data_IF_930377278106
#
_entry.id   IF_930377278106
#
_cell.length_a   1.000
_cell.length_b   1.000
_cell.length_c   1.000
_cell.angle_alpha   90.00
_cell.angle_beta   90.00
_cell.angle_gamma   90.00
#
_symmetry.space_group_name_H-M   'P 1'
#
loop_
_entity.id
_entity.type
_entity.pdbx_description
1 polymer ?
#
# COMPACT_ATOMS: atom_id res chain seq x y z
N UNK A 1 -28.23 20.01 -12.04
CA UNK A 1 -27.92 19.06 -10.79
C UNK A 1 -27.93 17.15 -11.25
N UNK A 2 -27.28 16.95 -11.85
CA UNK A 2 -27.43 15.67 -11.92
C UNK A 2 -27.15 14.73 -10.69
N UNK A 3 -28.02 14.17 -10.32
CA UNK A 3 -28.40 13.36 -9.03
C UNK A 3 -27.87 11.95 -9.79
N UNK A 4 -26.05 12.29 -10.05
CA UNK A 4 -25.69 10.67 -9.71
C UNK A 4 -26.05 9.92 -8.50
N UNK A 5 -26.49 8.69 -8.74
CA UNK A 5 -26.25 7.53 -7.74
C UNK A 5 -24.82 7.65 -7.34
N UNK A 6 -24.66 7.58 -5.93
CA UNK A 6 -23.41 7.07 -5.40
C UNK A 6 -23.21 5.81 -5.16
N UNK A 7 -22.66 5.08 -5.98
CA UNK A 7 -22.51 3.95 -6.17
C UNK A 7 -21.54 3.67 -5.46
N UNK A 8 -21.30 2.28 -4.60
CA UNK A 8 -20.21 1.93 -3.37
C UNK A 8 -18.99 1.42 -4.74
N UNK A 9 -18.19 2.39 -4.93
CA UNK A 9 -16.99 1.84 -5.52
C UNK A 9 -16.02 1.03 -4.67
N UNK A 10 -15.71 -0.70 -5.15
CA UNK A 10 -14.90 -1.12 -4.27
C UNK A 10 -14.17 -2.20 -5.67
N UNK A 11 -12.82 -1.98 -5.19
CA UNK A 11 -11.86 -3.41 -5.69
C UNK A 11 -11.84 -4.74 -4.94
N UNK A 12 -11.63 -5.70 -5.76
CA UNK A 12 -11.94 -6.77 -5.39
C UNK A 12 -10.57 -7.53 -6.10
N UNK A 13 -10.25 -8.43 -4.97
CA UNK A 13 -9.31 -9.37 -4.99
C UNK A 13 -9.83 -10.67 -4.86
N UNK A 14 -9.51 -11.74 -5.87
CA UNK A 14 -10.26 -12.72 -6.20
C UNK A 14 -9.20 -13.99 -5.47
N UNK A 15 -8.25 -13.64 -5.35
CA UNK A 15 -7.01 -14.03 -4.88
C UNK A 15 -6.09 -13.57 -3.59
N UNK A 16 -5.81 -14.37 -2.61
CA UNK A 16 -5.54 -14.14 -1.52
C UNK A 16 -3.35 -14.07 -2.54
N UNK A 17 -3.37 -13.99 -3.45
CA UNK A 17 -1.77 -14.23 -3.88
C UNK A 17 -0.96 -12.75 -3.86
N UNK A 18 0.13 -12.71 -3.43
CA UNK A 18 0.76 -11.17 -2.91
C UNK A 18 1.09 -10.40 -3.90
N UNK A 19 1.18 -11.05 -4.87
CA UNK A 19 1.12 -10.31 -6.54
C UNK A 19 -0.30 -9.27 -6.52
N UNK A 20 -1.26 -10.69 -6.32
CA UNK A 20 -2.63 -9.81 -6.98
C UNK A 20 -3.21 -9.06 -5.48
N UNK A 21 -2.61 -9.16 -4.63
CA UNK A 21 -3.18 -8.56 -3.50
C UNK A 21 -2.76 -7.05 -3.16
N UNK A 22 -0.60 -6.86 -3.40
CA UNK A 22 -0.01 -5.57 -4.35
C UNK A 22 -0.36 -4.74 -5.43
N UNK A 23 -1.22 -5.59 -6.27
CA UNK A 23 -1.73 -4.94 -7.45
C UNK A 23 -2.52 -4.13 -7.50
N UNK A 24 -3.63 -4.97 -6.47
CA UNK A 24 -5.20 -4.31 -5.87
C UNK A 24 -4.99 -3.10 -5.01
N UNK A 25 -4.13 -3.17 -4.13
CA UNK A 25 -3.68 -2.45 -3.29
C UNK A 25 -2.93 -0.96 -3.89
N UNK A 26 -2.10 -1.21 -5.24
CA UNK A 26 -1.69 -0.23 -6.25
C UNK A 26 -2.43 0.33 -6.88
N UNK A 27 -3.61 -0.33 -7.52
CA UNK A 27 -4.73 0.34 -8.07
C UNK A 27 -5.49 1.02 -7.30
N UNK A 28 -5.79 0.60 -6.40
CA UNK A 28 -6.47 1.01 -4.97
C UNK A 28 -5.99 2.68 -4.69
N UNK A 29 -4.79 2.99 -4.62
CA UNK A 29 -4.01 4.07 -4.76
C UNK A 29 -3.92 4.78 -5.74
N UNK A 30 -3.97 4.71 -6.99
CA UNK A 30 -4.10 5.32 -8.28
C UNK A 30 -5.66 5.89 -7.89
N UNK A 31 -6.80 5.14 -8.07
CA UNK A 31 -7.95 5.14 -8.10
C UNK A 31 -8.50 6.23 -7.44
N UNK A 32 -8.07 5.93 -5.95
CA UNK A 32 -8.05 6.83 -4.74
C UNK A 32 -8.01 8.91 -4.96
N UNK A 33 -6.55 8.38 -5.79
CA UNK A 33 -5.76 10.02 -6.26
C UNK A 33 -7.07 10.61 -7.32
N UNK A 34 -7.70 9.88 -7.87
CA UNK A 34 -8.34 10.62 -9.29
C UNK A 34 -10.10 10.87 -8.92
N UNK A 35 -10.43 9.50 -7.70
CA UNK A 35 -11.71 9.73 -7.55
C UNK A 35 -11.55 10.65 -6.18
N UNK A 36 -10.47 11.31 -5.71
CA UNK A 36 -11.03 11.66 -4.31
C UNK A 36 -11.80 12.49 -3.50
N UNK A 37 -12.24 13.68 -4.78
CA UNK A 37 -13.71 14.38 -4.13
C UNK A 37 -14.91 14.03 -4.37
N UNK A 38 -15.30 12.39 -5.47
CA UNK A 38 -16.45 12.62 -5.15
C UNK A 38 -16.73 10.51 -4.67
N UNK A 39 -16.05 9.81 -3.92
CA UNK A 39 -16.39 8.33 -4.59
C UNK A 39 -16.50 8.13 -2.88
N UNK A 40 -16.40 8.52 -1.60
CA UNK A 40 -15.79 8.26 -0.46
C UNK A 40 -14.74 7.37 -0.28
N UNK A 41 -14.48 6.55 0.62
CA UNK A 41 -12.97 5.64 0.60
C UNK A 41 -13.31 4.57 0.00
N UNK A 42 -12.48 3.81 -1.21
CA UNK A 42 -12.35 3.08 -2.07
C UNK A 42 -12.13 2.02 -1.24
N UNK A 43 -12.68 1.08 -0.92
CA UNK A 43 -12.37 -0.16 -0.02
C UNK A 43 -11.78 -1.24 -0.98
N UNK A 44 -11.09 -1.88 -0.50
CA UNK A 44 -10.28 -2.99 -1.13
C UNK A 44 -11.18 -4.06 -0.11
N UNK A 45 -11.58 -5.47 -1.18
CA UNK A 45 -12.21 -6.69 -0.52
C UNK A 45 -11.93 -8.15 -1.33
N UNK A 46 -11.90 -9.09 -0.47
CA UNK A 46 -10.68 -10.30 -0.74
C UNK A 46 -12.05 -11.00 -0.93
N UNK A 47 -12.44 -11.60 -1.79
CA UNK A 47 -13.33 -12.83 -2.56
C UNK A 47 -12.22 -13.94 -1.80
N UNK A 48 -13.03 -14.86 -1.08
CA UNK A 48 -12.55 -16.02 -0.28
C UNK A 48 -13.79 -16.76 -0.71
N UNK A 49 -13.58 -18.65 -1.00
CA UNK A 49 -14.69 -18.98 -1.77
C UNK A 49 -15.46 -19.76 -0.70
N UNK A 50 -14.74 -19.97 0.49
CA UNK A 50 -15.70 -20.71 1.81
C UNK A 50 -15.63 -19.58 2.14
N UNK A 51 -15.90 -18.46 2.41
CA UNK A 51 -15.97 -16.95 3.35
C UNK A 51 -16.78 -15.82 2.69
N UNK A 52 -16.89 -16.40 1.50
CA UNK A 52 -17.36 -14.95 1.05
C UNK A 52 -16.76 -13.52 0.91
N UNK A 53 -16.84 -12.29 0.25
CA UNK A 53 -16.21 -11.10 0.30
C UNK A 53 -15.80 -10.78 1.75
N UNK A 54 -14.57 -10.54 2.01
CA UNK A 54 -14.01 -9.80 3.36
C UNK A 54 -13.33 -8.38 3.39
N UNK A 55 -13.26 -7.27 4.14
CA UNK A 55 -12.49 -6.77 4.00
C UNK A 55 -10.90 -6.86 4.22
N UNK A 56 -10.10 -6.33 2.90
CA UNK A 56 -8.79 -6.20 3.33
C UNK A 56 -8.20 -5.02 4.19
N UNK A 57 -8.43 -5.31 5.89
CA UNK A 57 -8.61 -3.62 6.52
C UNK A 57 -6.73 -3.41 5.99
N UNK A 58 -6.36 -2.28 6.83
CA UNK A 58 -5.55 -1.76 6.59
C UNK A 58 -4.08 -2.66 7.60
N UNK A 59 -4.77 -2.78 9.12
CA UNK A 59 -3.86 -4.13 9.27
C UNK A 59 -3.26 -5.22 8.76
N UNK A 60 -3.90 -5.99 7.74
CA UNK A 60 -4.07 -6.93 7.35
C UNK A 60 -3.01 -6.60 5.68
N UNK A 61 -2.94 -5.08 5.53
CA UNK A 61 -2.19 -4.63 4.06
C UNK A 61 -0.94 -3.97 5.11
N UNK A 62 -0.92 -4.00 6.36
CA UNK A 62 0.29 -3.47 6.72
C UNK A 62 0.96 -4.77 6.93
N UNK A 63 0.70 -5.70 7.50
CA UNK A 63 1.14 -6.84 7.33
C UNK A 63 1.74 -7.53 6.27
N UNK A 64 0.91 -7.62 5.00
CA UNK A 64 1.46 -8.13 3.65
C UNK A 64 2.49 -7.25 3.52
N UNK A 65 2.61 -6.60 3.21
CA UNK A 65 3.77 -5.51 3.29
C UNK A 65 5.30 -5.41 4.05
N UNK A 66 5.17 -5.92 5.25
CA UNK A 66 6.12 -6.31 6.11
C UNK A 66 6.52 -7.67 6.06
N UNK A 67 6.08 -8.46 5.66
CA UNK A 67 6.01 -9.79 5.25
C UNK A 67 7.25 -9.84 3.69
N UNK A 68 6.39 -8.83 3.25
CA UNK A 68 6.87 -8.90 1.46
C UNK A 68 8.10 -8.13 1.64
N UNK A 69 7.99 -6.98 2.55
CA UNK A 69 9.82 -6.22 2.37
C UNK A 69 10.63 -7.21 3.05
N UNK A 70 10.07 -8.25 4.53
CA UNK A 70 11.39 -9.48 4.92
C UNK A 70 11.28 -10.22 3.66
N UNK A 71 11.22 -10.66 3.42
CA UNK A 71 11.22 -11.32 1.89
C UNK A 71 11.96 -10.80 0.89
N UNK A 72 12.01 -10.03 0.46
CA UNK A 72 13.02 -9.11 -0.61
C UNK A 72 14.18 -8.62 0.09
N UNK A 73 14.14 -8.15 1.58
CA UNK A 73 15.80 -8.03 2.22
C UNK A 73 16.75 -9.22 2.37
N UNK A 74 15.97 -10.83 1.81
CA UNK A 74 16.66 -12.07 1.79
C UNK A 74 17.88 -11.91 0.80
N UNK A 75 19.33 -12.10 1.28
CA UNK A 75 20.58 -12.14 0.61
C UNK A 75 19.98 -13.38 -0.31
N UNK A 76 19.24 -13.13 -1.48
CA UNK A 76 19.08 -14.60 -2.02
C UNK A 76 19.97 -13.97 -3.78
N UNK A 77 21.21 -15.48 -4.14
CA UNK A 77 21.78 -15.09 -4.97
C UNK A 77 20.81 -14.63 -6.47
N UNK A 78 19.43 -15.21 -6.29
CA UNK A 78 18.60 -14.49 -7.90
C UNK A 78 17.32 -13.80 -6.63
N UNK A 79 17.04 -12.68 -7.01
CA UNK A 79 15.04 -11.74 -6.69
C UNK A 79 14.67 -13.08 -7.12
N UNK A 80 14.04 -13.62 -5.82
CA UNK A 80 13.02 -14.64 -5.87
C UNK A 80 11.82 -14.39 -7.34
N UNK A 81 11.69 -15.22 -7.72
CA UNK A 81 10.82 -15.32 -8.90
C UNK A 81 9.54 -14.28 -8.44
N UNK A 82 9.17 -14.80 -7.30
CA UNK A 82 7.77 -13.33 -7.09
C UNK A 82 7.88 -11.95 -6.81
N UNK A 83 9.60 -11.50 -7.05
CA UNK A 83 9.62 -10.68 -7.66
C UNK A 83 9.52 -9.84 -8.94
N UNK A 84 9.93 -10.61 -9.36
CA UNK A 84 9.83 -10.62 -10.91
C UNK A 84 8.47 -10.27 -12.03
N UNK A 85 7.32 -10.42 -11.13
CA UNK A 85 6.25 -10.31 -11.72
C UNK A 85 5.21 -9.55 -10.95
N UNK A 86 6.15 -9.33 -10.01
CA UNK A 86 5.04 -7.93 -9.32
C UNK A 86 4.88 -6.85 -9.54
N UNK A 87 3.32 -6.17 -9.81
CA UNK A 87 3.27 -5.09 -10.23
C UNK A 87 3.87 -3.84 -9.53
N UNK A 88 4.47 -3.12 -9.95
CA UNK A 88 5.29 -1.79 -9.37
C UNK A 88 4.29 -0.28 -9.44
N UNK A 89 2.93 -0.80 -8.69
CA UNK A 89 2.78 0.76 -8.40
C UNK A 89 2.76 1.19 -7.31
N UNK A 90 1.66 2.22 -7.02
CA UNK A 90 2.24 3.45 -6.04
C UNK A 90 1.10 2.47 -4.74
N UNK A 91 1.72 2.19 -3.94
CA UNK A 91 0.89 2.16 -2.42
C UNK A 91 0.86 3.26 -1.90
N UNK A 92 -0.40 3.58 -1.39
CA UNK A 92 -0.75 4.47 -0.03
C UNK A 92 -0.37 4.14 0.99
N UNK A 93 -0.11 4.17 1.99
CA UNK A 93 1.04 4.09 3.05
C UNK A 93 0.22 4.57 4.48
N UNK A 94 -0.28 5.76 4.00
CA UNK A 94 -1.01 6.58 5.16
C UNK A 94 -2.11 5.92 5.73
N UNK A 95 -2.75 5.61 5.40
CA UNK A 95 -3.59 5.04 6.31
C UNK A 95 -3.26 3.30 6.91
N UNK A 96 -1.99 3.49 6.66
CA UNK A 96 -1.86 1.94 7.27
C UNK A 96 -0.82 1.86 8.39
N UNK A 97 -0.38 3.20 9.09
CA UNK A 97 0.23 3.28 10.02
C UNK A 97 1.54 2.50 10.07
N UNK A 98 2.24 2.96 9.07
CA UNK A 98 3.72 2.36 8.39
C UNK A 98 4.27 3.46 9.08
N UNK A 99 5.65 3.20 9.82
CA UNK A 99 6.76 4.16 10.47
C UNK A 99 7.31 4.27 9.28
N UNK A 100 7.82 5.98 8.90
CA UNK A 100 8.53 6.61 7.94
C UNK A 100 9.64 5.50 7.86
N UNK A 101 10.33 4.75 8.61
CA UNK A 101 11.76 4.26 7.61
C UNK A 101 11.17 3.10 7.09
N UNK A 102 10.53 1.90 7.75
CA UNK A 102 9.57 1.34 6.94
C UNK A 102 9.14 1.30 5.75
N UNK A 103 8.21 2.53 5.63
CA UNK A 103 8.02 3.03 4.34
C UNK A 103 9.22 3.41 3.50
N UNK A 104 10.28 4.24 3.62
CA UNK A 104 11.22 4.18 2.86
C UNK A 104 11.80 3.31 2.73
N UNK A 105 12.08 2.07 3.44
CA UNK A 105 12.30 0.87 2.76
C UNK A 105 11.52 0.51 1.63
N UNK A 106 9.91 0.05 1.74
CA UNK A 106 8.98 -0.28 0.67
C UNK A 106 9.26 1.01 -0.01
N UNK A 107 9.66 1.90 -0.30
CA UNK A 107 9.52 2.81 -1.72
C UNK A 107 11.00 2.40 -1.80
N UNK A 108 11.84 2.06 -1.29
CA UNK A 108 12.98 1.48 -2.29
C UNK A 108 13.58 0.66 -2.79
N UNK A 109 12.55 -0.87 -1.96
CA UNK A 109 12.37 -1.90 -2.46
C UNK A 109 11.68 -1.69 -3.77
N UNK A 110 10.37 -1.05 -3.97
CA UNK A 110 9.21 -1.08 -5.35
C UNK A 110 9.78 -0.46 -6.13
N UNK A 111 10.69 0.78 -5.86
CA UNK A 111 11.51 1.19 -6.94
C UNK A 111 9.99 2.72 -7.35
N UNK A 112 9.15 2.85 -6.76
CA UNK A 112 8.64 4.01 -7.15
C UNK A 112 9.16 5.42 -6.51
N UNK A 113 8.80 6.39 -6.97
CA UNK A 113 9.49 7.95 -7.14
C UNK A 113 8.99 9.13 -6.75
N UNK A 114 10.14 9.54 -6.07
CA UNK A 114 9.72 11.06 -6.01
C UNK A 114 9.07 11.62 -4.83
N UNK A 115 7.61 11.77 -4.86
CA UNK A 115 7.00 12.43 -4.74
C UNK A 115 6.60 12.04 -2.71
N UNK A 116 6.46 10.34 -3.03
CA UNK A 116 6.12 10.14 -1.66
C UNK A 116 7.34 9.35 -0.58
N UNK A 117 8.61 9.42 -1.44
CA UNK A 117 9.93 9.88 -0.63
C UNK A 117 10.57 10.76 -0.44
N UNK A 118 9.63 11.87 -1.11
CA UNK A 118 10.24 13.36 -0.32
C UNK A 118 9.63 13.61 0.86
N UNK A 119 8.02 13.07 1.10
CA UNK A 119 7.24 12.95 2.09
C UNK A 119 7.61 12.12 3.38
N UNK A 120 8.34 10.72 2.77
CA UNK A 120 8.71 9.96 3.80
C UNK A 120 10.24 10.82 5.01
N UNK A 121 11.03 11.31 3.75
CA UNK A 121 12.18 11.74 4.02
C UNK A 121 11.58 13.20 5.32
N UNK A 122 10.85 13.70 4.67
CA UNK A 122 10.55 15.06 5.24
C UNK A 122 9.99 13.99 6.78
N UNK A 123 8.89 13.50 7.00
CA UNK A 123 8.66 13.00 8.29
C UNK A 123 9.73 12.33 9.09
N UNK A 124 10.70 11.86 8.56
CA UNK A 124 12.14 11.14 9.22
C UNK A 124 13.02 12.38 9.69
N UNK A 125 12.79 13.88 9.04
CA UNK A 125 13.58 14.27 9.74
C UNK A 125 12.74 15.59 10.70
N UNK A 126 11.45 15.27 10.64
CA UNK A 126 10.63 16.16 11.76
C UNK A 126 10.59 15.31 13.08
N UNK A 127 10.69 13.83 12.63
CA UNK A 127 10.75 13.08 13.77
C UNK A 127 11.69 12.92 14.56
N UNK A 128 13.19 12.74 13.84
CA UNK A 128 14.43 12.96 14.13
C UNK A 128 14.72 14.37 15.34
N UNK A 129 14.38 15.40 14.76
CA UNK A 129 14.23 17.24 14.63
C UNK A 129 13.66 17.27 16.43
N UNK A 130 12.36 16.47 16.38
CA UNK A 130 11.34 15.96 17.72
C UNK A 130 12.44 15.50 18.77
N UNK A 131 12.83 14.41 18.41
CA UNK A 131 13.90 13.68 19.15
C UNK A 131 14.94 14.43 19.86
N UNK A 132 15.38 15.26 19.05
CA UNK A 132 16.68 15.79 19.70
C UNK A 132 16.51 17.18 20.59
N UNK A 133 15.15 17.87 20.54
CA UNK A 133 14.35 18.73 21.24
C UNK A 133 14.06 18.33 22.76
N UNK A 134 13.91 17.21 22.77
CA UNK A 134 13.46 16.52 24.16
C UNK A 134 14.67 15.99 25.12
N UNK A 135 16.26 16.15 24.64
CA UNK A 135 17.55 16.16 25.56
C UNK A 135 17.22 18.08 25.67
#
# INVERSE_FOLDING_TARGET
RLHGAQGLVAIFARSACVAHLLLAMGVRALLARRLSPCAGGLPLLIIDEARGARAFDPAAQRQLLQEYASYLEQPICDPPSLARGVPRLPIDCRELRIDALAQLRLHGLYGLTDEALRDAVVSLLRDGAAAAKGQ
#
